data_IF_742463994916
#
_entry.id   IF_742463994916
#
_cell.length_a   1.000
_cell.length_b   1.000
_cell.length_c   1.000
_cell.angle_alpha   90.00
_cell.angle_beta   90.00
_cell.angle_gamma   90.00
#
_symmetry.space_group_name_H-M   'P 1'
#
loop_
_entity.id
_entity.type
_entity.pdbx_description
1 polymer ?
#
# COMPACT_ATOMS: atom_id res chain seq x y z
N UNK A 1 5.68 -2.56 -81.15
CA UNK A 1 5.30 -3.52 -80.32
C UNK A 1 6.06 -3.21 -78.92
N UNK A 2 5.28 -2.17 -77.93
CA UNK A 2 5.76 -1.80 -76.63
C UNK A 2 5.20 -2.85 -75.60
N UNK A 3 6.44 -3.49 -75.28
CA UNK A 3 6.00 -4.23 -73.72
C UNK A 3 5.81 -3.66 -72.36
N UNK A 4 4.91 -3.40 -71.95
CA UNK A 4 4.18 -3.03 -71.02
C UNK A 4 4.52 -3.77 -69.55
N UNK A 5 5.60 -3.90 -69.09
CA UNK A 5 5.60 -4.63 -67.98
C UNK A 5 4.73 -4.41 -66.76
N UNK A 6 4.02 -4.91 -66.45
CA UNK A 6 3.24 -4.61 -64.87
C UNK A 6 4.00 -5.06 -63.62
N UNK A 7 4.23 -3.98 -63.24
CA UNK A 7 4.94 -3.91 -61.87
C UNK A 7 3.58 -4.32 -61.00
N UNK A 8 3.75 -5.58 -60.29
CA UNK A 8 3.01 -6.38 -59.46
C UNK A 8 2.89 -5.56 -58.29
N UNK A 9 2.85 -5.02 -57.95
CA UNK A 9 2.19 -4.39 -56.15
C UNK A 9 1.55 -5.11 -55.05
N UNK A 10 2.12 -6.31 -55.76
CA UNK A 10 1.48 -7.66 -54.50
C UNK A 10 2.44 -7.53 -53.10
N UNK A 11 3.37 -6.98 -53.18
CA UNK A 11 4.16 -7.12 -52.02
C UNK A 11 3.65 -6.17 -50.92
N UNK A 12 2.66 -5.22 -51.24
CA UNK A 12 2.28 -4.15 -50.33
C UNK A 12 0.76 -4.93 -49.31
N UNK A 13 -0.16 -5.68 -49.92
CA UNK A 13 -1.17 -6.09 -48.92
C UNK A 13 -0.79 -7.15 -48.00
N UNK A 14 0.07 -7.68 -48.35
CA UNK A 14 0.65 -8.72 -47.19
C UNK A 14 1.94 -8.11 -46.12
N UNK A 15 2.26 -7.70 -46.78
CA UNK A 15 2.85 -6.78 -45.48
C UNK A 15 2.57 -5.90 -44.20
N UNK A 16 1.52 -5.58 -45.23
CA UNK A 16 0.48 -4.72 -44.40
C UNK A 16 -0.15 -5.45 -43.15
N UNK A 17 -0.81 -6.87 -44.29
CA UNK A 17 -1.75 -7.80 -43.16
C UNK A 17 -0.71 -8.31 -42.09
N UNK A 18 0.54 -8.56 -42.59
CA UNK A 18 1.59 -9.33 -41.49
C UNK A 18 1.72 -8.28 -40.40
N UNK A 19 2.07 -7.16 -40.78
CA UNK A 19 1.89 -6.12 -39.37
C UNK A 19 0.97 -6.04 -38.76
N UNK A 20 -0.43 -5.60 -39.14
CA UNK A 20 -1.08 -5.44 -38.58
C UNK A 20 -2.02 -6.94 -37.53
N UNK A 21 -1.49 -7.86 -37.67
CA UNK A 21 -1.74 -9.34 -37.31
C UNK A 21 -0.60 -9.12 -36.51
N UNK A 22 0.56 -9.13 -36.13
CA UNK A 22 2.04 -8.86 -35.14
C UNK A 22 1.09 -7.86 -34.07
N UNK A 23 0.78 -6.68 -34.33
CA UNK A 23 0.26 -5.83 -33.47
C UNK A 23 -1.03 -6.09 -32.91
N UNK A 24 -1.83 -6.73 -33.10
CA UNK A 24 -2.89 -7.48 -33.09
C UNK A 24 -2.36 -8.28 -31.66
N UNK A 25 -1.36 -9.09 -32.24
CA UNK A 25 -0.95 -10.70 -31.24
C UNK A 25 -0.49 -9.48 -29.89
N UNK A 26 0.66 -8.89 -30.02
CA UNK A 26 1.21 -8.04 -29.08
C UNK A 26 0.25 -7.21 -28.02
N UNK A 27 -0.77 -6.64 -28.48
CA UNK A 27 -1.93 -5.94 -28.09
C UNK A 27 -2.40 -7.00 -26.89
N UNK A 28 -2.93 -8.53 -27.47
CA UNK A 28 -3.35 -8.96 -26.71
C UNK A 28 -2.16 -9.67 -25.93
N UNK A 29 -1.21 -9.88 -25.84
CA UNK A 29 -0.22 -10.28 -25.25
C UNK A 29 -0.40 -9.42 -23.68
N UNK A 30 0.13 -8.47 -24.10
CA UNK A 30 0.20 -7.16 -23.56
C UNK A 30 -1.21 -6.89 -22.17
N UNK A 31 -2.07 -7.38 -22.96
CA UNK A 31 -3.69 -6.53 -22.32
C UNK A 31 -3.47 -7.96 -21.28
N UNK A 32 -3.37 -9.71 -21.39
CA UNK A 32 -3.08 -10.61 -20.52
C UNK A 32 -2.23 -10.40 -19.81
N UNK A 33 -1.05 -9.99 -19.80
CA UNK A 33 0.04 -10.24 -18.79
C UNK A 33 0.02 -8.98 -17.74
N UNK A 34 -0.63 -7.87 -18.55
CA UNK A 34 -1.40 -6.55 -17.51
C UNK A 34 -2.75 -7.40 -16.57
N UNK A 35 -3.09 -7.90 -16.86
CA UNK A 35 -4.66 -8.76 -15.96
C UNK A 35 -4.09 -9.59 -14.99
N UNK A 36 -3.02 -10.70 -15.06
CA UNK A 36 -2.21 -11.52 -14.53
C UNK A 36 -1.21 -10.76 -12.93
N UNK A 37 -0.49 -9.69 -13.80
CA UNK A 37 -0.50 -8.82 -13.12
C UNK A 37 -1.18 -8.26 -11.71
N UNK A 38 -2.08 -7.49 -12.10
CA UNK A 38 -2.81 -7.21 -11.39
C UNK A 38 -3.44 -7.96 -10.35
N UNK A 39 -4.15 -8.88 -10.84
CA UNK A 39 -4.43 -10.10 -9.84
C UNK A 39 -3.58 -10.90 -9.16
N UNK A 40 -1.88 -10.77 -9.26
CA UNK A 40 -1.05 -11.26 -8.42
C UNK A 40 -0.32 -9.89 -7.53
N UNK A 41 -0.68 -8.83 -7.63
CA UNK A 41 -0.78 -7.42 -6.94
C UNK A 41 -1.59 -7.65 -5.69
N UNK A 42 -2.68 -8.36 -5.84
CA UNK A 42 -4.07 -8.32 -5.07
C UNK A 42 -4.05 -9.44 -4.06
N UNK A 43 -3.25 -10.11 -4.22
CA UNK A 43 -2.84 -11.50 -3.82
C UNK A 43 -1.78 -11.38 -2.22
N UNK A 44 -0.83 -10.06 -2.30
CA UNK A 44 -0.12 -9.64 -1.25
C UNK A 44 -0.59 -8.36 -0.68
N UNK A 45 0.08 -8.72 0.57
CA UNK A 45 -0.31 -7.52 1.60
C UNK A 45 -0.05 -5.86 0.55
N UNK A 46 -0.93 -4.91 0.73
CA UNK A 46 -0.80 -3.95 0.58
C UNK A 46 0.29 -3.18 1.12
N UNK A 47 1.37 -3.06 0.54
CA UNK A 47 2.60 -2.13 0.74
C UNK A 47 2.75 -0.74 0.90
N UNK A 48 3.12 -0.14 2.05
CA UNK A 48 2.96 1.37 2.68
C UNK A 48 4.58 1.48 3.28
N UNK A 49 5.32 2.37 2.41
CA UNK A 49 6.38 2.34 3.05
C UNK A 49 6.47 3.31 4.66
N UNK A 50 7.45 2.41 5.30
CA UNK A 50 7.48 2.99 6.68
C UNK A 50 8.49 4.09 6.24
N UNK A 51 7.93 4.96 7.84
CA UNK A 51 8.37 6.10 8.18
C UNK A 51 9.96 6.34 7.77
N UNK A 52 10.68 7.30 7.31
CA UNK A 52 12.25 6.98 7.11
C UNK A 52 12.88 6.81 8.72
N UNK A 53 13.68 6.03 8.89
CA UNK A 53 14.49 5.89 9.97
C UNK A 53 13.64 4.64 11.16
N UNK A 54 12.59 4.52 10.53
CA UNK A 54 11.53 3.62 11.62
C UNK A 54 11.97 1.90 11.73
N UNK A 55 12.57 1.74 12.66
CA UNK A 55 13.11 0.61 12.64
C UNK A 55 11.70 -0.88 13.18
N UNK A 56 11.90 -1.68 12.71
CA UNK A 56 11.27 -2.78 12.75
C UNK A 56 11.43 -3.61 14.57
N UNK A 57 9.87 -3.65 15.09
CA UNK A 57 9.78 -3.74 16.51
C UNK A 57 8.91 -4.90 16.54
N UNK A 58 9.43 -5.73 17.24
CA UNK A 58 8.99 -7.13 17.90
C UNK A 58 8.71 -7.84 16.85
N UNK A 59 7.77 -9.17 16.94
CA UNK A 59 7.80 -9.95 15.78
C UNK A 59 6.97 -9.57 14.70
N UNK A 60 6.34 -9.97 13.52
CA UNK A 60 5.37 -10.38 12.95
C UNK A 60 4.35 -10.67 13.39
N UNK A 61 2.48 -10.46 13.59
CA UNK A 61 1.94 -10.88 14.65
C UNK A 61 1.01 -11.97 13.42
N UNK A 62 1.49 -13.13 12.74
CA UNK A 62 -0.11 -13.70 12.11
C UNK A 62 -0.73 -13.45 12.54
N UNK A 63 -1.80 -13.22 11.39
CA UNK A 63 -3.31 -12.50 11.74
C UNK A 63 -3.96 -13.88 11.29
N UNK A 64 -5.50 -13.86 11.21
CA UNK A 64 -6.15 -14.91 10.36
C UNK A 64 -6.43 -15.18 8.70
N UNK A 65 -5.37 -15.73 8.43
CA UNK A 65 -5.19 -16.31 6.75
C UNK A 65 -4.54 -15.10 5.84
N UNK A 66 -5.50 -14.18 5.47
CA UNK A 66 -4.74 -12.97 4.47
C UNK A 66 -4.95 -11.85 5.37
N UNK A 67 -4.34 -11.78 6.75
CA UNK A 67 -4.10 -10.32 7.38
C UNK A 67 -2.73 -10.69 8.43
N UNK A 68 -2.09 -9.62 8.73
CA UNK A 68 -0.65 -9.70 9.38
C UNK A 68 -1.00 -8.32 10.10
N UNK A 69 0.06 -8.13 11.27
CA UNK A 69 -0.10 -7.14 11.86
C UNK A 69 2.41 -7.10 11.84
N UNK A 70 2.36 -6.20 11.25
CA UNK A 70 3.94 -5.76 11.66
C UNK A 70 3.59 -4.43 12.68
N UNK A 71 4.70 -4.32 13.06
CA UNK A 71 5.26 -3.55 13.88
C UNK A 71 6.56 -2.51 13.54
N UNK A 72 6.71 -1.68 14.11
CA UNK A 72 7.80 -0.08 13.65
C UNK A 72 8.09 0.48 15.21
N UNK A 73 8.96 0.70 15.55
CA UNK A 73 9.47 2.09 16.43
C UNK A 73 10.39 3.17 15.46
N UNK A 74 9.89 3.97 16.05
CA UNK A 74 10.55 5.31 15.06
C UNK A 74 11.12 7.07 16.42
N UNK A 75 12.31 7.19 16.23
CA UNK A 75 12.36 8.46 17.74
C UNK A 75 11.47 9.74 17.25
N UNK A 76 11.02 9.66 16.50
CA UNK A 76 10.11 11.38 16.22
C UNK A 76 8.95 11.52 17.12
N UNK A 77 8.14 12.30 16.58
CA UNK A 77 6.64 12.55 17.74
C UNK A 77 5.71 11.60 16.60
N UNK A 78 4.74 11.47 17.42
CA UNK A 78 3.53 10.99 16.48
C UNK A 78 2.83 11.68 15.74
N UNK A 79 2.70 13.16 15.76
CA UNK A 79 2.46 13.77 14.90
C UNK A 79 2.71 14.23 13.32
N UNK A 80 4.49 14.38 14.03
CA UNK A 80 5.52 14.46 12.99
C UNK A 80 5.23 13.63 11.75
N UNK A 81 5.32 11.42 12.10
CA UNK A 81 4.80 10.40 11.65
C UNK A 81 3.71 10.37 11.13
N UNK A 82 2.67 11.00 11.66
CA UNK A 82 0.81 10.98 11.06
C UNK A 82 1.02 12.36 9.92
N UNK A 83 2.32 13.27 10.17
CA UNK A 83 1.90 14.01 8.68
C UNK A 83 2.94 13.55 7.59
N UNK A 84 3.92 12.25 8.01
CA UNK A 84 4.75 11.52 7.05
C UNK A 84 3.46 10.50 6.15
N UNK A 85 2.79 10.26 6.92
CA UNK A 85 1.67 9.37 6.22
C UNK A 85 0.51 10.24 5.85
N UNK A 86 -0.02 11.15 6.21
CA UNK A 86 -0.86 11.84 5.58
C UNK A 86 -0.44 12.06 4.36
N UNK A 87 0.62 12.53 3.79
CA UNK A 87 1.36 12.91 2.25
C UNK A 87 1.04 11.56 1.49
N UNK A 88 1.82 10.57 1.90
CA UNK A 88 1.25 9.48 1.17
C UNK A 88 0.12 8.83 0.90
N UNK A 89 -0.67 9.16 1.95
CA UNK A 89 -2.20 8.90 1.94
C UNK A 89 -2.93 9.67 0.79
N UNK A 90 -2.54 10.86 0.87
CA UNK A 90 -2.76 11.83 -0.23
C UNK A 90 -2.23 11.70 -1.71
N UNK A 91 -0.91 10.91 -1.69
CA UNK A 91 -0.77 10.36 -2.76
C UNK A 91 -1.22 9.10 -3.33
N UNK A 92 -1.61 8.22 -2.25
CA UNK A 92 -2.18 7.11 -2.38
C UNK A 92 -3.77 7.04 -3.19
N UNK A 93 -4.70 8.10 -2.87
CA UNK A 93 -6.13 8.25 -3.50
C UNK A 93 -5.83 9.76 -4.59
N UNK A 94 -4.75 9.15 -4.77
CA UNK A 94 -4.85 10.47 -6.42
C UNK A 94 -4.99 11.97 -6.07
N UNK A 95 -4.41 12.43 -4.50
CA UNK A 95 -4.07 14.10 -4.27
C UNK A 95 -5.12 14.50 -3.53
N UNK A 96 -6.22 13.89 -3.27
CA UNK A 96 -7.44 13.65 -2.29
C UNK A 96 -7.01 14.31 -0.91
N UNK A 97 -6.90 15.85 -1.17
CA UNK A 97 -6.55 16.12 0.49
C UNK A 97 -7.05 16.53 1.50
N UNK A 98 -8.73 15.68 1.53
CA UNK A 98 -9.36 15.09 2.48
C UNK A 98 -8.92 13.96 3.14
N UNK A 99 -8.26 12.88 2.23
CA UNK A 99 -7.71 11.98 2.88
C UNK A 99 -6.38 11.49 3.83
N UNK A 100 -7.19 11.85 5.21
CA UNK A 100 -5.81 12.67 6.16
C UNK A 100 -6.01 11.71 6.89
N UNK A 101 -5.12 11.33 7.87
CA UNK A 101 -5.10 10.14 9.32
C UNK A 101 -5.76 10.76 9.81
N UNK A 102 -6.61 9.75 11.32
CA UNK A 102 -7.51 10.79 11.78
C UNK A 102 -7.02 10.06 13.44
N UNK A 103 -7.48 11.36 13.72
CA UNK A 103 -6.53 11.76 15.43
C UNK A 103 -7.90 10.42 16.45
N UNK A 104 -7.58 9.88 16.95
CA UNK A 104 -8.29 9.54 18.17
C UNK A 104 -8.00 9.38 19.43
N UNK A 105 -8.66 10.12 20.71
CA UNK A 105 -9.38 10.97 20.38
C UNK A 105 -8.67 12.49 19.55
N UNK A 106 -10.00 12.76 19.18
CA UNK A 106 -9.61 13.84 18.33
C UNK A 106 -9.13 14.98 18.86
N UNK A 107 -9.45 15.51 19.88
CA UNK A 107 -8.43 16.37 21.35
C UNK A 107 -8.17 16.07 22.16
N UNK A 108 -7.01 15.95 23.39
CA UNK A 108 -6.74 15.19 24.55
C UNK A 108 -5.97 14.49 24.28
N UNK A 109 -6.53 13.35 25.56
CA UNK A 109 -5.99 12.21 25.44
C UNK A 109 -7.15 11.12 25.76
N UNK A 110 -7.35 9.99 25.78
CA UNK A 110 -8.12 8.66 26.37
C UNK A 110 -7.70 8.61 27.91
N UNK A 111 -8.80 8.24 28.66
CA UNK A 111 -8.47 8.11 29.76
C UNK A 111 -7.35 6.99 30.30
N UNK A 112 -6.07 7.27 30.55
CA UNK A 112 -5.44 6.33 30.81
C UNK A 112 -5.33 5.28 32.21
N UNK A 113 -6.22 4.22 31.88
CA UNK A 113 -6.92 3.09 32.94
C UNK A 113 -5.90 2.34 33.78
N UNK A 114 -5.83 2.60 34.82
CA UNK A 114 -4.99 2.46 35.88
C UNK A 114 -4.32 1.06 35.90
N UNK A 115 -5.28 0.16 35.43
CA UNK A 115 -4.87 -1.28 35.61
C UNK A 115 -4.71 -1.58 34.64
N UNK A 116 -4.00 -0.59 33.38
CA UNK A 116 -3.60 -1.10 31.70
C UNK A 116 -2.43 -0.63 32.01
N UNK A 117 -1.21 -0.39 32.07
CA UNK A 117 0.05 0.15 31.49
C UNK A 117 -0.04 0.44 30.31
N UNK A 118 -0.62 -0.29 29.52
CA UNK A 118 -0.55 -0.30 27.70
C UNK A 118 -1.43 0.43 27.31
N UNK A 119 -2.39 1.14 28.26
CA UNK A 119 -3.36 2.23 27.90
C UNK A 119 -3.08 3.24 26.60
N UNK A 120 -3.34 2.85 25.64
CA UNK A 120 -2.62 4.03 24.79
C UNK A 120 -3.69 5.57 24.26
N UNK A 121 -2.74 6.62 24.85
CA UNK A 121 -3.52 7.90 25.44
C UNK A 121 -4.22 8.74 24.26
N UNK A 122 -3.48 8.61 23.06
CA UNK A 122 -3.72 8.81 21.87
C UNK A 122 -3.16 8.14 20.77
N UNK A 123 -4.44 8.39 19.55
CA UNK A 123 -3.15 7.59 18.16
C UNK A 123 -4.26 8.06 16.90
N UNK A 124 -3.05 8.10 16.01
CA UNK A 124 -3.54 8.78 14.69
C UNK A 124 -3.70 6.89 14.05
N UNK A 125 -4.58 6.95 13.36
CA UNK A 125 -5.30 6.06 12.16
C UNK A 125 -5.10 6.80 10.29
N UNK A 126 -4.44 5.63 10.03
CA UNK A 126 -4.43 6.49 8.62
C UNK A 126 -4.64 4.68 8.16
N UNK A 127 -6.07 5.18 6.42
CA UNK A 127 -6.30 4.04 6.27
C UNK A 127 -5.59 3.96 4.78
N UNK A 128 -4.72 2.81 4.33
CA UNK A 128 -4.54 2.92 2.55
C UNK A 128 -5.70 1.77 2.17
N UNK A 129 -6.39 1.99 1.28
CA UNK A 129 -7.40 1.17 0.82
C UNK A 129 -7.40 0.91 -0.85
N UNK A 130 -7.52 -0.16 -1.50
CA UNK A 130 -7.69 -0.53 -2.42
C UNK A 130 -8.60 -1.49 -2.36
N UNK A 131 -9.31 -1.55 -1.81
CA UNK A 131 -10.71 -2.25 -1.92
C UNK A 131 -11.65 -2.19 -2.87
N UNK A 132 -12.23 -3.36 -3.27
CA UNK A 132 -13.38 -2.83 -4.36
C UNK A 132 -14.67 -3.95 -4.28
N UNK A 133 -15.45 -3.95 -5.23
CA UNK A 133 -17.29 -4.35 -4.55
C UNK A 133 -16.65 -6.17 -4.52
N UNK A 134 -15.94 -7.11 -4.86
CA UNK A 134 -14.96 -8.55 -4.79
C UNK A 134 -13.85 -8.64 -3.83
N UNK A 135 -13.32 -7.44 -3.24
CA UNK A 135 -12.17 -8.12 -2.96
C UNK A 135 -11.95 -6.80 -1.72
N UNK A 136 -11.06 -7.23 -0.76
CA UNK A 136 -10.46 -6.58 0.32
C UNK A 136 -9.46 -6.31 0.44
N UNK A 137 -8.47 -4.97 0.06
CA UNK A 137 -7.32 -4.88 0.30
C UNK A 137 -6.67 -3.37 1.42
N UNK A 138 -6.35 -3.41 2.12
CA UNK A 138 -6.29 -2.36 3.00
C UNK A 138 -4.80 -2.70 3.69
N UNK A 139 -4.10 -1.26 4.41
CA UNK A 139 -3.47 -1.52 5.52
C UNK A 139 -3.74 -0.12 6.31
N UNK A 140 -4.23 -0.91 7.59
CA UNK A 140 -4.13 0.67 8.53
C UNK A 140 -2.97 0.78 9.53
N UNK A 141 -2.31 1.85 9.28
CA UNK A 141 -1.61 2.13 10.22
C UNK A 141 -1.82 3.15 11.21
N UNK A 142 -1.25 2.25 12.35
CA UNK A 142 -2.12 2.96 13.63
C UNK A 142 -0.76 3.68 13.95
N UNK A 143 -0.75 5.22 14.43
CA UNK A 143 0.59 5.52 14.92
C UNK A 143 0.40 6.16 16.47
N UNK A 144 1.08 5.69 17.70
CA UNK A 144 0.64 6.26 18.79
C UNK A 144 2.01 6.20 19.82
N UNK A 145 1.98 6.71 20.59
CA UNK A 145 3.38 7.24 21.86
C UNK A 145 4.13 5.66 22.17
N UNK A 146 4.78 5.36 22.20
CA UNK A 146 5.10 3.78 23.26
C UNK A 146 5.01 4.25 24.89
N UNK A 147 4.84 2.66 25.32
CA UNK A 147 4.87 2.68 26.77
C UNK A 147 5.99 2.14 27.05
N UNK A 148 6.31 2.49 28.09
CA UNK A 148 7.49 2.05 28.80
C UNK A 148 7.10 0.62 29.54
N UNK A 149 8.12 -0.52 29.29
CA UNK A 149 7.90 -1.79 29.50
C UNK A 149 9.20 -1.96 29.79
N UNK A 150 9.65 -3.21 31.13
CA UNK A 150 10.26 -3.66 32.10
C UNK A 150 11.38 -4.53 31.01
N UNK A 151 10.85 -4.92 29.89
CA UNK A 151 12.20 -5.44 28.89
C UNK A 151 12.64 -4.51 27.88
N UNK A 152 14.02 -4.55 27.87
CA UNK A 152 14.68 -3.39 27.07
C UNK A 152 14.61 -3.60 25.66
N UNK A 153 13.89 -4.94 25.05
CA UNK A 153 13.70 -5.34 23.84
C UNK A 153 12.53 -4.41 23.15
N UNK A 154 11.53 -4.55 24.42
CA UNK A 154 10.03 -4.06 24.14
C UNK A 154 9.78 -2.94 24.55
N UNK A 155 10.67 -2.03 25.47
CA UNK A 155 10.45 -0.88 25.74
C UNK A 155 10.41 0.14 24.67
N UNK A 156 9.11 1.01 24.25
CA UNK A 156 9.30 2.21 23.63
C UNK A 156 9.19 3.55 24.02
N UNK A 157 9.70 3.11 25.41
CA UNK A 157 9.06 4.87 25.81
C UNK A 157 9.96 6.06 25.18
N UNK A 158 9.23 7.04 25.34
CA UNK A 158 10.02 8.18 24.49
C UNK A 158 10.31 8.05 22.83
N UNK A 159 9.87 6.75 22.34
CA UNK A 159 9.23 6.39 20.55
C UNK A 159 8.02 6.58 20.69
N UNK A 160 7.91 6.73 18.75
CA UNK A 160 6.59 6.59 18.58
C UNK A 160 6.68 5.12 18.38
N UNK A 161 5.64 4.98 18.25
CA UNK A 161 4.77 2.75 17.72
C UNK A 161 4.30 2.99 16.52
N UNK A 162 4.56 2.68 15.62
CA UNK A 162 3.45 2.71 14.34
C UNK A 162 3.33 1.37 13.85
N UNK A 163 2.18 0.62 13.88
CA UNK A 163 1.76 -0.93 13.69
C UNK A 163 0.96 -0.36 12.21
N UNK A 164 1.55 -1.33 11.91
CA UNK A 164 0.69 -2.15 10.64
C UNK A 164 -0.38 -2.98 10.60
N UNK A 165 -1.79 -2.61 10.72
CA UNK A 165 -2.67 -3.81 10.50
C UNK A 165 -2.81 -3.76 8.75
N UNK A 166 -2.68 -5.12 8.31
CA UNK A 166 -2.87 -5.17 6.62
C UNK A 166 -3.66 -6.63 6.81
N UNK A 167 -4.83 -6.09 5.39
CA UNK A 167 -5.69 -7.05 5.04
C UNK A 167 -5.48 -7.59 3.77
N UNK A 168 -5.95 -8.62 2.85
CA UNK A 168 -6.03 -8.76 1.76
C UNK A 168 -6.65 -10.05 1.16
N UNK A 169 -7.72 -10.15 1.19
CA UNK A 169 -8.86 -11.02 0.45
C UNK A 169 -9.17 -10.89 -0.97
N UNK A 170 -8.82 -12.11 -1.98
CA UNK A 170 -8.83 -11.83 -3.41
C UNK A 170 -10.26 -11.86 -3.83
#
# INVERSE_FOLDING_TARGET
>A
MTNRRRSSNSSSFFRISLTVGIVGILIIGAGVIAFFSDRASRQVPLNVEPFPGAEPWGAPQPGRGTSQSLFFRAADQPDTVASYYNERLIEHNGGDEEALCVRLPPNGTNRIDPNNPLSIPFEYRCLFDRSNWDMTQFTRVRIYPGAPNDDPFLNAEGLTVIEYEQVWNP
#
